data_IF_501526915460
#
_entry.id   IF_501526915460
#
_cell.length_a   1.000
_cell.length_b   1.000
_cell.length_c   1.000
_cell.angle_alpha   90.00
_cell.angle_beta   90.00
_cell.angle_gamma   90.00
#
_symmetry.space_group_name_H-M   'P 1'
#
loop_
_entity.id
_entity.type
_entity.pdbx_description
1 polymer ?
#
# COMPACT_ATOMS: atom_id res chain seq x y z
N UNK A 1 14.63 -3.23 9.02
CA UNK A 1 13.51 -2.28 7.91
C UNK A 1 13.10 -1.21 8.20
N UNK A 2 13.50 0.45 8.08
CA UNK A 2 12.95 1.37 8.51
C UNK A 2 12.68 2.10 8.20
N UNK A 3 11.56 2.17 7.40
CA UNK A 3 10.86 2.93 6.63
C UNK A 3 10.34 4.90 6.97
N UNK A 4 10.56 4.61 8.68
CA UNK A 4 11.55 6.26 9.06
C UNK A 4 12.89 6.91 9.17
N UNK A 5 13.44 6.36 7.88
CA UNK A 5 14.47 6.84 7.80
C UNK A 5 14.44 7.55 6.67
N UNK A 6 12.95 7.30 5.81
CA UNK A 6 13.07 7.81 4.65
C UNK A 6 13.50 9.52 4.58
N UNK A 7 14.23 9.87 3.42
CA UNK A 7 14.51 11.36 3.19
C UNK A 7 14.01 11.98 2.48
N UNK A 8 12.79 11.27 1.60
CA UNK A 8 12.12 11.82 0.27
C UNK A 8 12.71 12.47 -0.39
N UNK A 9 13.74 11.54 -0.72
CA UNK A 9 14.19 11.82 -2.36
C UNK A 9 13.84 11.42 -3.99
N UNK A 10 12.60 10.42 -3.66
CA UNK A 10 11.96 10.50 -4.75
C UNK A 10 12.85 9.55 -5.55
N UNK A 11 14.07 8.82 -5.22
CA UNK A 11 14.59 7.93 -6.04
C UNK A 11 13.70 6.63 -6.26
N UNK A 12 12.86 6.44 -5.33
CA UNK A 12 11.80 5.00 -5.57
C UNK A 12 10.68 5.24 -6.25
N UNK A 13 10.58 6.25 -6.37
CA UNK A 13 9.34 6.52 -7.32
C UNK A 13 9.88 6.87 -9.19
N UNK A 14 11.08 7.70 -8.86
CA UNK A 14 11.56 7.45 -10.21
C UNK A 14 12.24 6.26 -11.06
N UNK A 15 12.60 5.24 -9.93
CA UNK A 15 12.46 3.99 -10.58
C UNK A 15 11.57 2.94 -11.07
N UNK A 16 10.43 3.38 -10.43
CA UNK A 16 9.20 2.70 -10.21
C UNK A 16 8.55 2.70 -11.69
N UNK A 17 9.12 0.85 -12.42
CA UNK A 17 8.38 1.23 -13.96
C UNK A 17 7.29 1.76 -13.92
N UNK A 18 5.96 1.37 -12.70
CA UNK A 18 4.50 1.74 -13.14
C UNK A 18 4.24 3.34 -12.61
N UNK A 19 5.20 3.55 -11.60
CA UNK A 19 4.82 5.45 -11.81
C UNK A 19 5.13 5.97 -12.87
N UNK A 20 6.00 5.61 -13.71
CA UNK A 20 6.80 5.99 -15.02
C UNK A 20 5.20 5.86 -16.22
N UNK A 21 4.83 5.31 -15.53
CA UNK A 21 3.54 4.52 -16.81
C UNK A 21 1.98 4.88 -16.63
N UNK A 22 1.77 5.21 -15.16
CA UNK A 22 0.70 5.02 -15.06
C UNK A 22 0.14 5.79 -13.71
N UNK A 23 0.16 7.31 -13.63
CA UNK A 23 0.07 8.00 -13.08
C UNK A 23 -0.73 8.54 -11.67
N UNK A 24 -1.59 7.43 -12.26
CA UNK A 24 -3.02 7.19 -10.98
C UNK A 24 -2.15 6.52 -9.69
N UNK A 25 -1.35 5.68 -9.81
CA UNK A 25 -0.19 4.34 -8.73
C UNK A 25 -0.12 5.45 -8.28
N UNK A 26 -0.02 5.22 -7.12
CA UNK A 26 0.20 5.86 -5.36
C UNK A 26 1.75 5.41 -5.31
N UNK A 27 1.92 5.23 -6.10
CA UNK A 27 3.62 5.14 -5.93
C UNK A 27 4.77 4.41 -4.62
N UNK A 28 5.34 4.60 -4.60
CA UNK A 28 6.30 3.16 -3.57
C UNK A 28 6.65 4.12 -2.27
N UNK A 29 6.72 5.56 -2.57
CA UNK A 29 7.03 6.52 -1.18
C UNK A 29 5.59 6.24 -0.65
N UNK A 30 4.74 6.76 -1.03
CA UNK A 30 3.54 6.82 -0.42
C UNK A 30 2.41 5.64 0.29
N UNK A 31 3.19 4.42 -0.55
CA UNK A 31 2.77 2.54 -0.40
C UNK A 31 3.74 2.61 1.13
N UNK A 32 4.75 2.72 1.07
CA UNK A 32 5.61 2.44 2.21
C UNK A 32 5.19 3.57 3.44
N UNK A 33 4.77 4.44 3.19
CA UNK A 33 4.55 5.89 4.07
C UNK A 33 3.14 4.61 4.83
N UNK A 34 2.42 4.29 4.39
CA UNK A 34 1.31 3.83 4.40
C UNK A 34 1.90 2.47 5.54
N UNK A 35 2.43 1.44 5.03
CA UNK A 35 3.22 0.62 5.52
C UNK A 35 3.80 0.43 6.69
N UNK A 36 4.53 2.01 6.64
CA UNK A 36 4.94 2.12 8.31
C UNK A 36 3.72 2.58 9.28
N UNK A 37 2.76 2.96 8.76
CA UNK A 37 1.52 3.39 9.64
C UNK A 37 0.95 1.97 10.04
N UNK A 38 0.79 1.24 9.39
CA UNK A 38 -0.23 0.01 9.76
C UNK A 38 0.72 -0.92 10.39
N UNK A 39 2.53 -0.76 10.70
CA UNK A 39 3.20 -1.62 11.55
C UNK A 39 3.22 -1.08 12.44
N UNK A 40 3.29 0.52 12.71
CA UNK A 40 3.32 1.54 14.23
C UNK A 40 2.61 2.83 14.14
N UNK A 41 0.90 1.99 14.29
CA UNK A 41 0.15 3.52 14.30
C UNK A 41 0.45 4.94 14.51
N UNK A 42 0.67 4.55 15.81
CA UNK A 42 0.90 5.99 17.10
C UNK A 42 -0.10 7.03 17.21
N UNK A 43 -1.33 5.96 17.33
CA UNK A 43 -2.54 7.03 17.38
C UNK A 43 -3.20 7.48 15.95
N UNK A 44 -3.01 6.80 14.78
CA UNK A 44 -3.44 6.87 13.64
C UNK A 44 -4.74 5.78 13.17
N UNK A 45 -5.67 5.93 12.34
CA UNK A 45 -6.59 4.86 12.23
C UNK A 45 -6.11 4.12 10.92
N UNK A 46 -5.90 3.07 11.83
CA UNK A 46 -5.19 2.37 10.93
C UNK A 46 -5.87 1.48 9.69
N UNK A 47 -7.64 1.32 9.95
CA UNK A 47 -8.25 1.15 9.27
C UNK A 47 -8.66 2.04 7.72
N UNK A 48 -8.90 3.00 8.11
CA UNK A 48 -8.99 4.24 7.56
C UNK A 48 -7.62 4.33 6.07
N UNK A 49 -6.12 3.89 6.68
CA UNK A 49 -4.89 3.55 5.84
C UNK A 49 -4.69 2.51 5.08
N UNK A 50 -5.53 1.32 5.60
CA UNK A 50 -5.75 0.19 4.91
C UNK A 50 -7.03 0.30 3.65
N UNK A 51 -7.78 0.92 4.31
CA UNK A 51 -8.76 1.59 3.46
C UNK A 51 -8.43 2.52 1.81
N UNK A 52 -7.46 3.02 1.79
CA UNK A 52 -7.16 3.72 1.02
C UNK A 52 -5.96 2.80 0.29
N UNK A 53 -5.27 2.26 0.81
CA UNK A 53 -4.21 1.21 -0.14
C UNK A 53 -4.64 0.33 -0.68
N UNK A 54 -5.81 -0.12 -0.13
CA UNK A 54 -6.91 -1.57 -0.97
C UNK A 54 -7.60 -0.76 -2.09
N UNK A 55 -6.87 -0.57 -2.91
CA UNK A 55 -7.59 0.08 -4.26
C UNK A 55 -6.66 -0.65 -5.71
N UNK A 56 -6.98 -0.31 -6.79
CA UNK A 56 -6.75 -1.20 -8.30
C UNK A 56 -5.59 -0.17 -8.35
N UNK A 57 -5.50 1.59 -8.04
CA UNK A 57 -4.23 2.20 -8.39
C UNK A 57 -3.53 2.62 -6.81
N UNK A 58 -4.13 1.65 -6.44
CA UNK A 58 -2.84 1.42 -4.32
C UNK A 58 -2.06 0.30 -4.81
N UNK A 59 -1.66 -0.17 -3.40
CA UNK A 59 -0.90 -1.46 -3.37
C UNK A 59 -1.08 -2.60 -4.51
N UNK A 60 -2.43 -2.79 -4.88
CA UNK A 60 -2.60 -4.17 -6.09
C UNK A 60 -1.70 -3.01 -6.84
N UNK A 61 -1.39 -2.35 -7.67
CA UNK A 61 -0.98 -1.28 -8.79
C UNK A 61 0.08 -2.04 -9.57
N UNK A 62 1.02 -2.24 -7.71
CA UNK A 62 2.85 -2.69 -7.78
C UNK A 62 3.48 -4.25 -8.59
N UNK A 63 3.41 -4.34 -9.52
CA UNK A 63 4.69 -5.56 -10.38
C UNK A 63 5.50 -6.03 -10.05
N UNK A 64 6.05 -5.69 -8.12
CA UNK A 64 7.21 -6.32 -7.82
C UNK A 64 8.52 -6.90 -8.35
N UNK A 65 8.54 -5.12 -9.00
CA UNK A 65 9.85 -5.12 -9.26
C UNK A 65 10.76 -5.11 -8.52
N UNK A 66 10.69 -4.77 -7.30
CA UNK A 66 11.85 -4.24 -6.15
C UNK A 66 12.50 -2.86 -6.50
N UNK A 67 13.32 -2.38 -7.89
CA UNK A 67 13.43 -1.58 -8.52
C UNK A 67 13.54 -0.28 -7.25
N UNK A 68 12.74 -0.03 -6.53
CA UNK A 68 12.47 0.77 -5.87
C UNK A 68 13.10 0.64 -4.52
N UNK A 69 13.32 -0.27 -3.91
CA UNK A 69 14.30 -0.71 -2.70
C UNK A 69 15.39 -0.52 -2.90
N UNK A 70 15.88 -1.63 -4.32
CA UNK A 70 17.44 -1.35 -4.74
C UNK A 70 17.99 0.42 -4.54
N UNK A 71 17.78 1.22 -4.79
CA UNK A 71 17.76 2.78 -5.40
C UNK A 71 17.79 3.53 -3.91
N UNK A 72 17.31 2.43 -2.59
CA UNK A 72 16.48 3.77 -1.80
C UNK A 72 18.48 3.87 -0.76
N UNK A 73 18.89 5.32 -0.89
CA UNK A 73 20.02 5.59 -0.11
C UNK A 73 20.21 5.10 1.37
N UNK A 74 18.69 4.96 2.08
CA UNK A 74 19.09 4.72 3.49
C UNK A 74 18.64 3.30 3.71
N UNK A 75 18.64 2.63 2.33
CA UNK A 75 18.54 1.29 2.68
C UNK A 75 16.67 0.87 3.29
N UNK A 76 16.07 1.61 3.16
CA UNK A 76 14.07 1.58 3.68
C UNK A 76 13.87 0.45 2.14
N UNK A 77 12.94 0.18 2.89
CA UNK A 77 12.69 -1.31 1.50
C UNK A 77 10.98 -1.21 1.44
N UNK A 78 10.53 -0.08 0.47
CA UNK A 78 9.49 0.55 0.26
C UNK A 78 8.59 -0.80 -0.39
N UNK A 79 9.21 -1.72 -1.25
CA UNK A 79 8.58 -2.82 -1.61
C UNK A 79 8.33 -4.34 -0.69
N UNK A 80 9.08 -4.60 0.59
CA UNK A 80 8.48 -5.40 1.55
C UNK A 80 7.68 -4.38 2.13
N UNK A 81 7.31 -3.36 2.28
CA UNK A 81 6.20 -3.24 2.68
C UNK A 81 4.72 -2.86 2.44
N UNK A 82 5.54 -2.57 0.56
CA UNK A 82 4.14 -2.69 0.15
C UNK A 82 3.11 -4.43 0.18
N UNK A 83 4.27 -5.21 0.12
CA UNK A 83 4.04 -6.61 0.64
C UNK A 83 3.41 -6.80 1.53
N UNK A 84 3.71 -6.10 3.03
CA UNK A 84 3.25 -6.27 4.02
C UNK A 84 1.56 -5.95 3.98
N UNK A 85 1.41 -4.96 3.04
CA UNK A 85 0.15 -4.18 2.72
C UNK A 85 -0.74 -4.87 2.06
N UNK A 86 -0.67 -5.38 1.67
CA UNK A 86 -1.48 -6.93 0.06
C UNK A 86 -1.38 -8.18 1.12
N UNK A 87 -0.80 -7.98 1.66
CA UNK A 87 -0.89 -9.24 3.10
C UNK A 87 -1.77 -9.25 3.97
N UNK A 88 -1.40 -8.02 4.83
CA UNK A 88 -2.63 -7.24 5.47
C UNK A 88 -4.16 -7.48 5.02
N UNK A 89 -4.26 -6.66 3.76
CA UNK A 89 -5.51 -6.82 3.39
C UNK A 89 -5.87 -8.08 2.69
N UNK A 90 -5.33 -8.84 2.45
CA UNK A 90 -5.40 -10.21 1.91
C UNK A 90 -6.27 -11.05 3.22
N UNK A 91 -5.67 -10.76 4.38
CA UNK A 91 -5.89 -11.64 5.65
C UNK A 91 -7.29 -11.33 5.77
N UNK A 92 -7.12 -9.88 6.02
CA UNK A 92 -8.70 -8.64 6.12
C UNK A 92 -9.84 -9.57 5.28
N UNK A 93 -9.58 -9.41 3.67
CA UNK A 93 -10.54 -10.31 2.98
C UNK A 93 -10.76 -11.37 3.19
N UNK A 94 -9.80 -12.44 2.97
CA UNK A 94 -10.47 -13.37 4.03
C UNK A 94 -11.28 -14.08 5.14
N UNK A 95 -10.58 -12.76 6.52
CA UNK A 95 -11.66 -13.03 7.69
C UNK A 95 -13.21 -12.80 6.89
N UNK A 96 -13.01 -11.45 6.33
CA UNK A 96 -14.73 -11.23 5.84
C UNK A 96 -15.67 -11.99 5.08
N UNK A 97 -14.50 -12.62 4.42
CA UNK A 97 -15.29 -13.85 3.25
C UNK A 97 -15.59 -15.53 4.26
N UNK A 98 -14.86 -15.62 5.27
CA UNK A 98 -15.01 -16.80 6.27
C UNK A 98 -16.19 -16.32 7.58
N UNK A 99 -16.46 -15.11 7.68
CA UNK A 99 -17.70 -14.53 8.86
C UNK A 99 -19.04 -14.34 7.87
N UNK A 100 -18.92 -15.11 6.58
CA UNK A 100 -20.33 -15.61 6.55
C UNK A 100 -20.62 -14.41 4.99
N UNK A 101 -19.88 -13.66 4.89
CA UNK A 101 -20.36 -12.32 3.87
C UNK A 101 -19.94 -12.65 2.49
N UNK A 102 -20.24 -14.05 2.02
CA UNK A 102 -19.80 -14.59 0.47
C UNK A 102 -20.06 -13.94 -0.16
N UNK A 103 -19.49 -12.87 -0.85
CA UNK A 103 -20.08 -12.17 -2.44
C UNK A 103 -20.39 -11.21 -1.91
N UNK A 104 -20.78 -10.28 -0.84
CA UNK A 104 -21.33 -9.21 -0.32
C UNK A 104 -20.13 -8.15 -0.26
N UNK A 105 -20.26 -7.32 -0.76
CA UNK A 105 -19.28 -5.95 -1.10
C UNK A 105 -19.07 -5.61 0.64
N UNK A 106 -17.27 -5.29 0.96
CA UNK A 106 -17.49 -4.41 2.31
C UNK A 106 -17.84 -3.57 2.26
N UNK A 107 -18.14 -2.84 3.38
CA UNK A 107 -18.50 -1.31 3.51
C UNK A 107 -17.50 -0.74 2.71
N UNK A 108 -16.70 -0.79 3.40
CA UNK A 108 -15.52 -0.17 2.24
C UNK A 108 -15.37 0.29 1.24
N UNK A 109 -15.85 -0.62 -0.04
CA UNK A 109 -15.65 -0.75 -1.46
C UNK A 109 -16.97 -0.26 -1.95
N UNK A 110 -18.09 -0.08 -1.05
CA UNK A 110 -19.35 0.55 -1.10
C UNK A 110 -19.09 1.89 -0.68
N UNK A 111 -18.02 2.91 0.09
CA UNK A 111 -17.95 4.08 0.05
C UNK A 111 -16.97 4.68 -0.72
N UNK A 112 -15.80 3.73 -1.55
CA UNK A 112 -15.14 3.96 -2.72
C UNK A 112 -15.98 4.21 -3.78
N UNK A 113 -16.88 3.10 -4.22
CA UNK A 113 -18.04 3.81 -5.38
C UNK A 113 -18.02 4.81 -5.76
N UNK A 114 -18.89 5.06 -5.07
CA UNK A 114 -19.78 6.77 -4.86
C UNK A 114 -18.85 7.41 -4.56
N UNK A 115 -17.52 7.30 -4.50
CA UNK A 115 -16.38 8.83 -4.53
C UNK A 115 -15.71 8.84 -6.06
N UNK A 116 -16.13 7.99 -6.71
CA UNK A 116 -15.85 8.29 -8.17
C UNK A 116 -16.29 8.80 -9.17
#
# INVERSE_FOLDING_TARGET
MRLEDCVECGLCVSACPITGTDPAYLGPAVLGAAARVVAEPRGQDVRSVLTWVDDHDGCWRCHLSFACSEVCPTGADPAAGIMALRGALTREHLRWRSDGHRGADRPVDQERTAAR
#
